data_IF_301664808513
#
_entry.id   IF_301664808513
#
_cell.length_a   1.000
_cell.length_b   1.000
_cell.length_c   1.000
_cell.angle_alpha   90.00
_cell.angle_beta   90.00
_cell.angle_gamma   90.00
#
_symmetry.space_group_name_H-M   'P 1'
#
loop_
_entity.id
_entity.type
_entity.pdbx_description
1 polymer ?
#
# COMPACT_ATOMS: atom_id res chain seq x y z
N UNK A 1 15.21 -16.34 21.76
CA UNK A 1 14.25 -15.06 21.61
C UNK A 1 13.97 -15.48 20.21
N UNK A 2 12.55 -16.26 20.21
CA UNK A 2 12.06 -16.45 18.81
C UNK A 2 11.59 -15.07 18.06
N UNK A 3 12.81 -14.77 17.06
CA UNK A 3 12.19 -13.49 16.17
C UNK A 3 10.64 -14.34 15.38
N UNK A 4 9.52 -13.65 15.88
CA UNK A 4 8.56 -13.85 14.78
C UNK A 4 8.69 -13.20 13.95
N UNK A 5 8.72 -13.96 12.17
CA UNK A 5 8.65 -13.33 11.13
C UNK A 5 7.32 -12.45 10.79
N UNK A 6 6.41 -12.75 11.30
CA UNK A 6 5.34 -12.74 11.23
C UNK A 6 5.10 -10.86 11.55
N UNK A 7 5.99 -10.17 12.49
CA UNK A 7 5.74 -8.72 12.54
C UNK A 7 6.68 -8.05 11.33
N UNK A 8 6.10 -8.58 10.38
CA UNK A 8 5.94 -7.93 9.17
C UNK A 8 4.73 -6.75 8.94
N UNK A 9 4.44 -5.55 8.28
CA UNK A 9 3.39 -5.11 7.67
C UNK A 9 2.38 -6.17 7.48
N UNK A 10 1.17 -6.31 8.21
CA UNK A 10 0.07 -7.05 7.44
C UNK A 10 -1.04 -6.32 6.19
N UNK A 11 -0.40 -7.05 5.28
CA UNK A 11 -0.69 -5.88 4.14
C UNK A 11 -2.74 -6.27 4.40
N UNK A 12 -3.20 -4.72 4.36
CA UNK A 12 -4.96 -5.02 4.48
C UNK A 12 -5.17 -5.87 3.20
N UNK A 13 -6.20 -6.72 2.97
CA UNK A 13 -6.91 -7.51 1.92
C UNK A 13 -7.03 -6.74 0.69
N UNK A 14 -7.91 -5.25 0.83
CA UNK A 14 -7.85 -4.64 0.00
C UNK A 14 -7.20 -3.42 -0.71
N UNK A 15 -6.20 -3.43 0.02
CA UNK A 15 -4.84 -2.57 -0.44
C UNK A 15 -4.26 -3.93 -1.53
N UNK A 16 -4.19 -5.19 -0.58
CA UNK A 16 -3.30 -5.82 -1.67
C UNK A 16 -4.44 -6.25 -2.94
N UNK A 17 -5.27 -6.20 -3.18
CA UNK A 17 -6.54 -6.25 -4.30
C UNK A 17 -6.19 -5.05 -4.97
N UNK A 18 -6.36 -3.96 -4.95
CA UNK A 18 -6.20 -2.67 -5.44
C UNK A 18 -4.78 -2.77 -6.04
N UNK A 19 -3.76 -2.90 -5.27
CA UNK A 19 -2.70 -2.97 -5.83
C UNK A 19 -1.91 -3.86 -6.77
N UNK A 20 -2.77 -5.35 -6.60
CA UNK A 20 -2.59 -6.56 -7.98
C UNK A 20 -3.06 -6.29 -9.27
N UNK A 21 -4.16 -5.12 -9.19
CA UNK A 21 -5.21 -4.42 -10.02
C UNK A 21 -4.58 -3.37 -10.88
N UNK A 22 -3.30 -2.79 -10.14
CA UNK A 22 -2.52 -1.30 -10.86
C UNK A 22 -1.37 -1.95 -10.95
N UNK A 23 -0.40 -2.34 -11.54
CA UNK A 23 0.91 -2.72 -11.42
C UNK A 23 2.11 -1.57 -11.59
N UNK A 24 1.57 -0.59 -11.92
CA UNK A 24 2.33 0.97 -11.26
C UNK A 24 2.43 1.18 -10.22
N UNK A 25 1.28 0.78 -9.52
CA UNK A 25 1.46 1.33 -7.66
C UNK A 25 1.65 -0.14 -7.38
N UNK A 26 1.61 -1.14 -7.33
CA UNK A 26 2.27 -2.18 -7.04
C UNK A 26 3.85 -2.04 -6.85
N UNK A 27 4.73 -1.98 -8.49
CA UNK A 27 5.82 -1.57 -8.36
C UNK A 27 6.49 -0.35 -7.30
N UNK A 28 5.32 0.90 -7.51
CA UNK A 28 5.95 1.66 -6.40
C UNK A 28 6.08 0.89 -4.95
N UNK A 29 4.60 0.57 -4.34
CA UNK A 29 4.67 -0.23 -3.16
C UNK A 29 5.79 -0.86 -2.91
N UNK A 30 6.04 -1.57 -3.93
CA UNK A 30 6.96 -2.69 -3.66
C UNK A 30 8.68 -2.41 -3.48
N UNK A 31 8.58 -0.79 -4.05
CA UNK A 31 10.09 -0.30 -4.15
C UNK A 31 10.29 0.44 -3.00
N UNK A 32 9.09 0.67 -1.88
CA UNK A 32 9.48 1.45 -0.95
C UNK A 32 9.97 0.94 0.08
N UNK A 33 10.57 1.44 1.27
CA UNK A 33 11.32 0.72 2.69
C UNK A 33 10.08 0.43 3.57
N UNK A 34 10.42 -0.32 4.59
CA UNK A 34 9.68 -0.29 5.66
C UNK A 34 8.72 0.13 5.95
N UNK A 35 8.96 1.48 6.22
CA UNK A 35 8.87 3.12 6.81
C UNK A 35 7.31 3.58 5.85
N UNK A 36 8.13 3.35 4.04
CA UNK A 36 6.90 3.97 3.43
C UNK A 36 5.76 2.94 3.14
N UNK A 37 6.28 1.74 3.19
CA UNK A 37 5.21 0.54 3.34
C UNK A 37 4.13 0.96 4.79
N UNK A 38 4.25 1.64 5.79
CA UNK A 38 3.65 1.24 6.60
C UNK A 38 3.34 2.89 6.60
N UNK A 39 3.57 4.04 6.32
CA UNK A 39 2.64 4.94 5.86
C UNK A 39 1.47 4.79 4.63
N UNK A 40 2.01 3.86 3.75
CA UNK A 40 0.90 3.51 2.66
C UNK A 40 -0.45 2.38 3.30
N UNK A 41 0.35 1.37 4.36
CA UNK A 41 -0.69 0.77 5.05
C UNK A 41 -1.43 1.68 5.76
N UNK A 42 -1.09 2.57 6.79
CA UNK A 42 -1.61 3.66 7.47
C UNK A 42 -2.87 4.51 6.65
N UNK A 43 -2.27 5.28 5.72
CA UNK A 43 -3.61 5.70 4.74
C UNK A 43 -4.50 4.75 4.44
N UNK A 44 -4.51 3.11 4.25
CA UNK A 44 -5.39 3.09 4.08
C UNK A 44 -6.76 2.55 5.42
N UNK A 45 -6.37 3.43 6.27
CA UNK A 45 -7.25 3.85 7.81
C UNK A 45 -8.39 4.67 7.13
N UNK A 46 -8.40 5.43 6.44
CA UNK A 46 -9.00 6.84 6.12
C UNK A 46 -9.64 6.23 4.94
N UNK A 47 -9.49 4.65 4.27
CA UNK A 47 -10.30 4.39 3.23
C UNK A 47 -11.75 3.51 3.30
N UNK A 48 -13.08 4.03 3.24
CA UNK A 48 -14.51 3.49 3.08
C UNK A 48 -14.82 2.41 2.32
N UNK A 49 -14.28 2.74 1.06
CA UNK A 49 -14.78 2.21 0.13
C UNK A 49 -14.04 1.46 -1.12
N UNK A 50 -14.63 0.29 -1.83
CA UNK A 50 -13.77 -0.41 -2.85
C UNK A 50 -13.15 0.72 -3.91
N UNK A 51 -13.81 1.39 -3.56
CA UNK A 51 -13.45 2.99 -5.07
C UNK A 51 -12.53 3.65 -4.54
N UNK A 52 -12.80 3.82 -3.47
CA UNK A 52 -11.76 4.83 -2.55
C UNK A 52 -10.60 4.24 -2.39
N UNK A 53 -10.39 2.96 -2.13
CA UNK A 53 -9.18 2.17 -2.32
C UNK A 53 -8.46 2.04 -3.48
N UNK A 54 -8.93 1.96 -5.01
CA UNK A 54 -8.52 1.92 -6.30
C UNK A 54 -8.24 3.27 -6.47
N UNK A 55 -9.05 3.95 -5.79
CA UNK A 55 -8.88 5.68 -5.54
C UNK A 55 -7.15 5.92 -5.05
N UNK A 56 -6.90 5.45 -4.06
CA UNK A 56 -6.12 5.58 -2.81
C UNK A 56 -4.60 5.12 -3.65
N UNK A 57 -4.72 3.69 -4.25
CA UNK A 57 -3.88 3.05 -5.08
C UNK A 57 -3.18 3.82 -5.89
N UNK A 58 -4.12 4.23 -7.10
CA UNK A 58 -3.86 4.66 -8.09
C UNK A 58 -3.04 6.01 -8.16
N UNK A 59 -3.23 6.81 -6.86
CA UNK A 59 -2.74 8.03 -6.51
C UNK A 59 -1.13 7.73 -6.23
N UNK A 60 -1.02 6.48 -5.53
CA UNK A 60 0.26 6.01 -5.10
C UNK A 60 1.03 5.92 -6.59
N UNK A 61 0.46 6.00 -7.29
CA UNK A 61 1.34 5.40 -8.52
C UNK A 61 1.63 6.37 -9.45
N UNK A 62 0.72 7.73 -9.21
CA UNK A 62 0.97 9.06 -9.80
C UNK A 62 1.76 9.88 -8.95
N UNK A 63 2.11 9.72 -7.53
CA UNK A 63 2.97 10.19 -7.07
C UNK A 63 4.22 10.45 -7.57
N UNK A 64 4.57 9.94 -8.55
CA UNK A 64 6.05 10.45 -9.21
C UNK A 64 5.87 11.82 -9.74
N UNK A 65 4.85 12.44 -8.91
CA UNK A 65 4.58 13.72 -9.61
C UNK A 65 5.01 14.81 -8.64
N UNK A 66 4.97 14.29 -7.20
CA UNK A 66 5.19 14.83 -6.30
C UNK A 66 6.79 15.22 -5.99
N UNK A 67 7.62 15.68 -6.42
CA UNK A 67 9.18 15.97 -6.36
C UNK A 67 9.22 16.82 -4.69
#
# INVERSE_FOLDING_TARGET
MEKNYTDGPEIPLGLGMALAQNLNAMNYFASLDDSGKQQVINGTHSVSSKSEMKQYVSNLAEENSFR
#
